data_IF_270790433588
#
_entry.id   IF_270790433588
#
_cell.length_a   1.000
_cell.length_b   1.000
_cell.length_c   1.000
_cell.angle_alpha   90.00
_cell.angle_beta   90.00
_cell.angle_gamma   90.00
#
_symmetry.space_group_name_H-M   'P 1'
#
loop_
_entity.id
_entity.type
_entity.pdbx_description
1 polymer ?
2 branched ?
3 non-polymer ?
4 non-polymer ?
5 non-polymer ?
6 water ?
#
# COMPACT_ATOMS: atom_id res chain seq x y z
C UNK A 1 -25.33 19.59 -6.02
N UNK A 2 -26.19 19.12 -5.12
CA UNK A 2 -25.89 18.90 -3.70
C UNK A 2 -25.60 17.44 -3.45
N UNK A 3 -24.31 17.08 -3.45
CA UNK A 3 -23.94 15.68 -3.54
C UNK A 3 -24.04 14.98 -2.20
N UNK A 4 -23.48 15.59 -1.15
CA UNK A 4 -23.50 15.03 0.18
C UNK A 4 -23.78 16.03 1.29
N UNK A 5 -23.33 15.74 2.51
CA UNK A 5 -23.60 16.56 3.68
C UNK A 5 -22.27 16.99 4.30
N UNK A 6 -22.01 18.29 4.31
CA UNK A 6 -20.80 18.85 4.89
C UNK A 6 -20.97 19.01 6.40
N UNK A 7 -19.84 19.15 7.06
CA UNK A 7 -19.80 19.34 8.49
C UNK A 7 -18.37 19.45 8.97
N UNK A 8 -18.18 19.84 10.23
CA UNK A 8 -16.82 19.94 10.76
C UNK A 8 -16.20 18.56 10.87
N UNK A 9 -15.09 18.36 10.16
CA UNK A 9 -14.25 17.17 10.16
C UNK A 9 -14.83 15.99 9.41
N UNK A 10 -15.83 16.18 8.54
CA UNK A 10 -16.35 15.06 7.79
C UNK A 10 -17.10 15.54 6.56
N UNK A 11 -17.24 14.61 5.60
CA UNK A 11 -18.07 14.79 4.41
C UNK A 11 -18.77 13.45 4.18
N UNK A 12 -20.09 13.45 4.34
CA UNK A 12 -20.90 12.25 4.13
C UNK A 12 -21.38 12.28 2.67
N UNK A 13 -21.02 11.30 1.85
CA UNK A 13 -21.47 11.32 0.45
C UNK A 13 -22.94 10.96 0.31
N UNK A 14 -23.80 11.79 0.89
CA UNK A 14 -25.25 11.54 0.83
C UNK A 14 -25.96 12.86 1.11
N UNK A 15 -26.93 13.20 0.27
CA UNK A 15 -27.66 14.45 0.43
C UNK A 15 -28.49 14.41 1.71
N UNK A 16 -28.60 15.57 2.36
CA UNK A 16 -29.36 15.70 3.60
C UNK A 16 -30.76 16.27 3.37
N UNK A 17 -31.25 16.28 2.13
CA UNK A 17 -32.59 16.84 1.90
C UNK A 17 -33.66 16.06 2.66
N UNK A 18 -33.48 14.75 2.81
CA UNK A 18 -34.35 13.94 3.66
C UNK A 18 -34.23 14.28 5.13
N UNK A 19 -33.11 14.86 5.55
CA UNK A 19 -32.83 15.08 6.96
C UNK A 19 -32.31 13.88 7.71
N UNK A 20 -32.02 12.77 7.02
CA UNK A 20 -31.66 11.54 7.73
C UNK A 20 -30.17 11.44 8.03
N UNK A 21 -29.35 12.25 7.37
CA UNK A 21 -27.91 12.15 7.56
C UNK A 21 -27.57 12.39 9.03
N UNK A 22 -26.48 11.75 9.48
CA UNK A 22 -25.94 11.92 10.82
C UNK A 22 -24.43 11.97 10.74
N UNK A 23 -23.82 12.47 11.80
CA UNK A 23 -22.38 12.57 11.85
C UNK A 23 -21.76 11.17 11.79
N UNK A 24 -20.72 10.96 10.97
CA UNK A 24 -20.09 9.64 10.94
C UNK A 24 -19.35 9.29 12.22
N UNK A 25 -19.25 10.25 13.14
CA UNK A 25 -18.67 10.01 14.45
C UNK A 25 -19.72 9.70 15.52
N UNK A 26 -21.01 9.93 15.25
CA UNK A 26 -22.04 9.83 16.26
C UNK A 26 -23.06 8.72 16.05
N UNK A 27 -23.37 8.35 14.81
CA UNK A 27 -24.53 7.50 14.54
C UNK A 27 -24.29 6.71 13.28
N UNK A 28 -24.91 5.53 13.15
CA UNK A 28 -24.60 4.67 12.00
C UNK A 28 -25.09 5.26 10.69
N UNK A 29 -24.29 5.01 9.65
CA UNK A 29 -24.51 5.55 8.30
C UNK A 29 -25.25 4.56 7.42
N UNK A 30 -26.38 4.05 7.91
CA UNK A 30 -27.13 3.01 7.23
C UNK A 30 -27.94 3.51 6.05
N UNK A 31 -27.93 4.82 5.78
CA UNK A 31 -28.50 5.32 4.54
C UNK A 31 -27.50 5.25 3.40
N UNK A 32 -26.20 5.24 3.72
CA UNK A 32 -25.17 5.01 2.71
C UNK A 32 -25.24 3.58 2.18
N UNK A 33 -25.45 2.61 3.06
CA UNK A 33 -25.48 1.22 2.65
C UNK A 33 -26.26 0.42 3.67
N UNK A 34 -26.88 -0.67 3.19
CA UNK A 34 -27.62 -1.56 4.06
C UNK A 34 -26.71 -2.10 5.16
N UNK A 35 -27.29 -2.52 6.28
CA UNK A 35 -26.45 -3.10 7.34
C UNK A 35 -25.64 -4.30 6.87
N UNK A 36 -26.21 -5.16 6.01
CA UNK A 36 -25.46 -6.32 5.56
C UNK A 36 -24.23 -5.93 4.75
N UNK A 37 -24.29 -4.80 4.05
CA UNK A 37 -23.12 -4.35 3.30
C UNK A 37 -22.03 -3.89 4.25
N UNK A 38 -22.41 -3.30 5.39
CA UNK A 38 -21.41 -3.03 6.42
C UNK A 38 -20.84 -4.32 6.97
N UNK A 39 -21.70 -5.34 7.13
CA UNK A 39 -21.23 -6.64 7.59
C UNK A 39 -20.27 -7.27 6.58
N UNK A 40 -20.55 -7.10 5.29
CA UNK A 40 -19.64 -7.60 4.27
C UNK A 40 -18.33 -6.83 4.28
N UNK A 41 -18.38 -5.52 4.51
CA UNK A 41 -17.15 -4.77 4.75
C UNK A 41 -16.39 -5.38 5.92
N UNK A 42 -17.11 -5.73 6.99
CA UNK A 42 -16.48 -6.37 8.14
C UNK A 42 -15.88 -7.72 7.76
N UNK A 43 -16.61 -8.50 6.96
CA UNK A 43 -16.09 -9.80 6.54
C UNK A 43 -14.85 -9.65 5.69
N UNK A 44 -14.80 -8.62 4.85
CA UNK A 44 -13.61 -8.40 4.02
C UNK A 44 -12.41 -8.02 4.87
N UNK A 45 -12.63 -7.18 5.90
CA UNK A 45 -11.56 -6.87 6.83
C UNK A 45 -11.10 -8.12 7.58
N UNK A 46 -12.04 -8.98 7.93
CA UNK A 46 -11.67 -10.21 8.63
C UNK A 46 -10.84 -11.12 7.73
N UNK A 47 -11.19 -11.19 6.44
CA UNK A 47 -10.39 -11.93 5.48
C UNK A 47 -8.97 -11.37 5.42
N UNK A 48 -8.83 -10.06 5.32
CA UNK A 48 -7.50 -9.45 5.21
C UNK A 48 -6.69 -9.65 6.48
N UNK A 49 -7.33 -9.67 7.65
CA UNK A 49 -6.60 -9.88 8.90
C UNK A 49 -6.14 -11.33 9.01
N UNK A 50 -7.01 -12.28 8.67
CA UNK A 50 -6.67 -13.68 8.80
C UNK A 50 -5.59 -14.10 7.81
N UNK A 51 -5.54 -13.49 6.63
CA UNK A 51 -4.49 -13.78 5.67
C UNK A 51 -3.29 -12.85 5.82
N UNK A 52 -3.50 -11.64 6.30
CA UNK A 52 -2.45 -10.64 6.33
C UNK A 52 -1.52 -10.72 7.51
N UNK A 53 -2.06 -10.94 8.71
CA UNK A 53 -1.19 -11.04 9.87
C UNK A 53 -0.28 -12.26 9.81
N UNK A 54 -0.75 -13.48 9.56
CA UNK A 54 0.18 -14.62 9.53
C UNK A 54 1.31 -14.44 8.54
N UNK A 55 0.97 -14.17 7.27
CA UNK A 55 1.98 -14.06 6.22
C UNK A 55 3.04 -13.03 6.59
N UNK A 56 2.62 -11.87 7.10
CA UNK A 56 3.58 -10.82 7.40
C UNK A 56 4.32 -11.08 8.70
N UNK A 57 3.63 -11.63 9.70
CA UNK A 57 4.33 -11.94 10.95
C UNK A 57 5.27 -13.12 10.76
N UNK A 58 4.85 -14.13 9.98
CA UNK A 58 5.71 -15.25 9.70
C UNK A 58 6.97 -14.81 8.96
N UNK A 59 6.85 -13.78 8.12
CA UNK A 59 8.03 -13.23 7.46
C UNK A 59 9.03 -12.69 8.49
N UNK A 60 8.54 -11.96 9.49
CA UNK A 60 9.42 -11.49 10.55
C UNK A 60 9.94 -12.63 11.40
N UNK A 61 9.11 -13.66 11.63
CA UNK A 61 9.50 -14.73 12.52
C UNK A 61 10.54 -15.64 11.89
N UNK A 62 10.31 -16.05 10.63
CA UNK A 62 11.24 -16.92 9.93
C UNK A 62 12.60 -16.27 9.76
N UNK A 63 12.63 -14.95 9.58
CA UNK A 63 13.90 -14.24 9.48
C UNK A 63 14.72 -14.37 10.76
N UNK A 64 14.05 -14.49 11.91
CA UNK A 64 14.76 -14.64 13.19
C UNK A 64 15.36 -16.03 13.33
N UNK A 65 14.84 -17.03 12.61
CA UNK A 65 15.30 -18.39 12.77
C UNK A 65 16.34 -18.84 11.75
N UNK A 66 16.61 -18.04 10.71
CA UNK A 66 17.46 -18.46 9.61
C UNK A 66 18.47 -17.38 9.28
N UNK A 67 19.76 -17.68 9.52
CA UNK A 67 20.81 -16.69 9.29
C UNK A 67 20.90 -16.29 7.82
N UNK A 68 20.60 -17.22 6.92
CA UNK A 68 20.77 -16.93 5.50
C UNK A 68 19.87 -15.80 5.03
N UNK A 69 18.75 -15.57 5.73
CA UNK A 69 17.82 -14.52 5.32
C UNK A 69 18.29 -13.13 5.72
N UNK A 70 19.18 -13.03 6.70
CA UNK A 70 19.59 -11.72 7.19
C UNK A 70 20.62 -11.04 6.29
N UNK A 71 20.34 -10.96 5.00
CA UNK A 71 21.14 -10.22 4.06
C UNK A 71 20.63 -8.78 3.93
N UNK A 72 21.53 -7.82 3.71
CA UNK A 72 21.09 -6.42 3.56
C UNK A 72 20.09 -6.21 2.44
N UNK A 73 20.22 -6.96 1.35
CA UNK A 73 19.23 -6.89 0.27
C UNK A 73 17.84 -7.30 0.72
N UNK A 74 17.74 -7.99 1.86
CA UNK A 74 16.45 -8.43 2.38
C UNK A 74 15.89 -7.51 3.44
N UNK A 75 16.69 -6.58 3.97
CA UNK A 75 16.20 -5.66 4.98
C UNK A 75 14.93 -4.94 4.50
N UNK A 76 14.90 -4.54 3.23
CA UNK A 76 13.75 -3.79 2.73
C UNK A 76 12.50 -4.66 2.71
N UNK A 77 12.66 -5.98 2.57
CA UNK A 77 11.52 -6.87 2.61
C UNK A 77 10.97 -7.01 4.03
N UNK A 78 11.83 -6.96 5.05
CA UNK A 78 11.34 -6.91 6.41
C UNK A 78 10.59 -5.60 6.66
N UNK A 79 11.13 -4.49 6.15
CA UNK A 79 10.43 -3.21 6.25
C UNK A 79 9.08 -3.27 5.58
N UNK A 80 8.97 -4.01 4.48
CA UNK A 80 7.68 -4.21 3.84
C UNK A 80 6.73 -4.97 4.76
N UNK A 81 7.23 -6.01 5.44
CA UNK A 81 6.37 -6.82 6.31
C UNK A 81 5.87 -6.01 7.51
N UNK A 82 6.71 -5.13 8.05
CA UNK A 82 6.28 -4.27 9.14
C UNK A 82 5.19 -3.32 8.65
N UNK A 83 5.40 -2.71 7.48
CA UNK A 83 4.42 -1.78 6.92
C UNK A 83 3.06 -2.44 6.76
N UNK A 84 3.04 -3.66 6.24
CA UNK A 84 1.77 -4.38 6.10
C UNK A 84 1.11 -4.60 7.45
N UNK A 85 1.91 -4.85 8.50
CA UNK A 85 1.34 -5.02 9.83
C UNK A 85 0.71 -3.73 10.34
N UNK A 86 1.31 -2.58 10.00
CA UNK A 86 0.66 -1.30 10.26
C UNK A 86 -0.72 -1.23 9.60
N UNK A 87 -0.79 -1.64 8.33
CA UNK A 87 -2.09 -1.68 7.65
C UNK A 87 -3.04 -2.67 8.32
N UNK A 88 -2.52 -3.78 8.83
CA UNK A 88 -3.39 -4.83 9.37
C UNK A 88 -3.96 -4.43 10.73
N UNK A 89 -3.14 -3.81 11.57
CA UNK A 89 -3.58 -3.45 12.91
C UNK A 89 -4.07 -2.02 13.00
N UNK A 90 -3.43 -1.10 12.26
CA UNK A 90 -3.88 0.28 12.26
C UNK A 90 -5.13 0.51 11.44
N UNK A 91 -5.31 -0.25 10.36
CA UNK A 91 -6.43 -0.03 9.46
C UNK A 91 -7.47 -1.13 9.49
N UNK A 92 -7.05 -2.36 9.20
CA UNK A 92 -8.03 -3.44 9.01
C UNK A 92 -8.73 -3.78 10.32
N UNK A 93 -7.97 -3.83 11.42
CA UNK A 93 -8.55 -4.15 12.72
C UNK A 93 -9.55 -3.08 13.16
N UNK A 94 -9.13 -1.82 13.11
CA UNK A 94 -10.02 -0.73 13.47
C UNK A 94 -11.27 -0.74 12.61
N UNK A 95 -11.11 -0.91 11.30
CA UNK A 95 -12.25 -0.84 10.39
C UNK A 95 -13.22 -1.99 10.61
N UNK A 96 -12.70 -3.18 10.93
CA UNK A 96 -13.58 -4.28 11.31
C UNK A 96 -14.46 -3.90 12.49
N UNK A 97 -13.89 -3.18 13.45
CA UNK A 97 -14.63 -2.83 14.66
C UNK A 97 -15.65 -1.74 14.39
N UNK A 98 -15.23 -0.67 13.72
CA UNK A 98 -16.15 0.41 13.34
C UNK A 98 -17.24 -0.07 12.40
N UNK A 99 -16.88 -0.93 11.44
CA UNK A 99 -17.85 -1.48 10.51
C UNK A 99 -19.06 -2.06 11.23
N UNK A 100 -18.83 -2.85 12.27
CA UNK A 100 -19.90 -3.52 12.97
C UNK A 100 -20.76 -2.56 13.79
N UNK A 101 -20.29 -1.34 14.00
CA UNK A 101 -21.13 -0.27 14.52
C UNK A 101 -21.81 0.52 13.43
N UNK A 102 -21.32 0.43 12.20
CA UNK A 102 -21.87 1.21 11.10
C UNK A 102 -21.46 2.67 11.08
N UNK A 103 -20.43 3.04 11.84
CA UNK A 103 -19.92 4.42 11.79
C UNK A 103 -18.61 4.45 12.56
N UNK A 104 -17.87 5.54 12.40
CA UNK A 104 -16.52 5.63 12.97
C UNK A 104 -16.63 6.05 14.43
N UNK A 105 -16.68 5.05 15.32
CA UNK A 105 -17.01 5.30 16.74
C UNK A 105 -15.90 5.95 17.54
N UNK A 106 -14.69 6.05 17.00
CA UNK A 106 -13.58 6.61 17.77
C UNK A 106 -13.46 8.12 17.65
N UNK A 107 -14.39 8.76 16.95
CA UNK A 107 -14.39 10.20 16.87
C UNK A 107 -13.27 10.75 16.01
N UNK A 108 -13.21 12.07 15.88
CA UNK A 108 -12.18 12.70 15.03
C UNK A 108 -10.76 12.42 15.49
N UNK A 109 -10.53 12.22 16.79
CA UNK A 109 -9.19 11.90 17.26
C UNK A 109 -8.73 10.55 16.72
N UNK A 110 -9.57 9.52 16.84
CA UNK A 110 -9.23 8.24 16.25
C UNK A 110 -9.14 8.29 14.75
N UNK A 111 -9.83 9.25 14.13
CA UNK A 111 -9.77 9.40 12.67
C UNK A 111 -8.37 9.77 12.22
N UNK A 112 -7.70 10.64 12.99
CA UNK A 112 -6.32 10.99 12.67
C UNK A 112 -5.36 9.86 13.01
N UNK A 113 -5.69 9.06 14.03
CA UNK A 113 -4.84 7.92 14.38
C UNK A 113 -4.91 6.83 13.31
N UNK A 114 -6.12 6.31 13.05
CA UNK A 114 -6.26 5.33 11.98
C UNK A 114 -5.77 5.88 10.66
N UNK A 115 -6.17 7.11 10.32
CA UNK A 115 -5.73 7.71 9.08
C UNK A 115 -4.21 7.70 8.96
N UNK A 116 -3.53 8.25 9.96
CA UNK A 116 -2.07 8.31 9.93
C UNK A 116 -1.46 6.92 9.76
N UNK A 117 -1.77 6.01 10.68
CA UNK A 117 -1.08 4.71 10.68
C UNK A 117 -1.44 3.89 9.45
N UNK A 118 -2.71 3.93 9.01
CA UNK A 118 -3.07 3.24 7.79
C UNK A 118 -2.36 3.85 6.58
N UNK A 119 -2.39 5.19 6.48
CA UNK A 119 -1.67 5.86 5.39
C UNK A 119 -0.17 5.62 5.50
N UNK A 120 0.38 5.68 6.72
CA UNK A 120 1.81 5.44 6.89
C UNK A 120 2.19 4.03 6.45
N UNK A 121 1.45 3.03 6.91
CA UNK A 121 1.74 1.66 6.53
C UNK A 121 1.68 1.43 5.03
N UNK A 122 0.64 1.95 4.38
CA UNK A 122 0.55 1.82 2.93
C UNK A 122 1.66 2.57 2.21
N UNK A 123 2.05 3.73 2.74
CA UNK A 123 3.12 4.50 2.11
C UNK A 123 4.47 3.82 2.27
N UNK A 124 4.74 3.25 3.44
CA UNK A 124 6.01 2.53 3.65
C UNK A 124 6.10 1.35 2.69
N UNK A 125 5.01 0.60 2.55
CA UNK A 125 4.98 -0.49 1.59
C UNK A 125 5.27 0.02 0.19
N UNK A 126 4.59 1.09 -0.21
CA UNK A 126 4.79 1.66 -1.54
C UNK A 126 6.26 1.97 -1.80
N UNK A 127 6.89 2.72 -0.90
CA UNK A 127 8.28 3.09 -1.13
C UNK A 127 9.24 1.93 -0.95
N UNK A 128 8.87 0.92 -0.14
CA UNK A 128 9.70 -0.26 -0.03
C UNK A 128 9.80 -0.98 -1.37
N UNK A 129 8.68 -1.09 -2.09
CA UNK A 129 8.71 -1.65 -3.44
C UNK A 129 9.59 -0.81 -4.36
N UNK A 130 9.53 0.52 -4.20
CA UNK A 130 10.39 1.39 -4.99
C UNK A 130 11.85 1.21 -4.62
N UNK A 131 12.15 1.16 -3.32
CA UNK A 131 13.54 1.04 -2.87
C UNK A 131 14.11 -0.33 -3.27
N UNK A 132 13.32 -1.40 -3.14
CA UNK A 132 13.79 -2.70 -3.58
C UNK A 132 14.12 -2.68 -5.07
N UNK A 133 13.31 -1.98 -5.87
CA UNK A 133 13.59 -1.88 -7.30
C UNK A 133 14.90 -1.13 -7.56
N UNK A 134 15.15 -0.07 -6.79
CA UNK A 134 16.38 0.67 -6.95
C UNK A 134 17.57 -0.16 -6.51
N UNK A 135 17.44 -0.88 -5.38
CA UNK A 135 18.53 -1.70 -4.89
C UNK A 135 18.89 -2.78 -5.90
N UNK A 136 17.88 -3.51 -6.40
CA UNK A 136 18.14 -4.55 -7.38
C UNK A 136 18.75 -3.97 -8.66
N UNK A 137 18.35 -2.77 -9.05
CA UNK A 137 18.90 -2.15 -10.25
C UNK A 137 20.36 -1.79 -10.07
N UNK A 138 20.73 -1.32 -8.87
CA UNK A 138 22.12 -0.96 -8.61
C UNK A 138 23.00 -2.21 -8.60
N UNK A 139 22.51 -3.29 -7.98
CA UNK A 139 23.32 -4.49 -7.84
C UNK A 139 23.52 -5.19 -9.17
N UNK A 140 22.48 -5.23 -10.01
CA UNK A 140 22.58 -5.93 -11.29
C UNK A 140 23.25 -5.06 -12.35
N UNK A 141 22.63 -3.92 -12.67
CA UNK A 141 23.10 -3.09 -13.76
C UNK A 141 24.43 -2.41 -13.47
N UNK A 142 24.89 -2.40 -12.22
CA UNK A 142 26.17 -1.82 -11.84
C UNK A 142 26.39 -0.43 -12.45
N UNK A 143 25.55 0.56 -12.11
CA UNK A 143 25.73 1.90 -12.69
C UNK A 143 26.86 2.70 -12.07
N UNK A 144 27.36 2.31 -10.91
CA UNK A 144 28.47 2.99 -10.26
C UNK A 144 29.73 2.15 -10.39
N UNK A 145 30.86 2.82 -10.65
CA UNK A 145 32.08 2.13 -11.06
C UNK A 145 32.57 1.16 -9.99
N UNK A 146 32.86 1.66 -8.80
CA UNK A 146 33.38 0.85 -7.70
C UNK A 146 32.42 0.97 -6.53
N UNK A 147 31.32 0.21 -6.58
CA UNK A 147 30.31 0.24 -5.54
C UNK A 147 29.94 -1.18 -5.11
N UNK A 148 29.76 -1.36 -3.80
CA UNK A 148 29.32 -2.62 -3.21
C UNK A 148 28.19 -2.33 -2.24
N UNK A 149 27.05 -3.01 -2.44
CA UNK A 149 25.88 -2.78 -1.61
C UNK A 149 26.07 -3.42 -0.24
N UNK A 150 26.09 -2.59 0.80
CA UNK A 150 26.42 -3.03 2.13
C UNK A 150 25.28 -2.85 3.12
N UNK A 151 25.55 -3.23 4.36
CA UNK A 151 24.58 -3.08 5.44
C UNK A 151 24.24 -1.61 5.65
N UNK A 152 25.24 -0.74 5.61
CA UNK A 152 24.98 0.69 5.78
C UNK A 152 24.07 1.21 4.69
N UNK A 153 24.23 0.74 3.46
CA UNK A 153 23.40 1.23 2.36
C UNK A 153 21.96 0.76 2.50
N UNK A 154 21.76 -0.50 2.90
CA UNK A 154 20.41 -1.02 3.04
C UNK A 154 19.63 -0.29 4.13
N UNK A 155 20.32 0.18 5.17
CA UNK A 155 19.65 0.89 6.25
C UNK A 155 19.14 2.24 5.77
N UNK A 156 19.93 2.94 4.94
CA UNK A 156 19.47 4.20 4.37
C UNK A 156 18.19 4.01 3.57
N UNK A 157 18.12 2.94 2.79
CA UNK A 157 16.92 2.68 2.01
C UNK A 157 15.68 2.53 2.89
N UNK A 158 15.82 1.83 4.02
CA UNK A 158 14.69 1.67 4.92
C UNK A 158 14.30 3.01 5.52
N UNK A 159 15.28 3.73 6.06
CA UNK A 159 15.01 5.06 6.62
C UNK A 159 14.40 5.98 5.57
N UNK A 160 14.77 5.80 4.31
CA UNK A 160 14.25 6.64 3.25
C UNK A 160 12.75 6.43 3.07
N UNK A 161 12.29 5.19 3.20
CA UNK A 161 10.86 4.93 3.12
C UNK A 161 10.13 5.62 4.27
N UNK A 162 10.70 5.57 5.47
CA UNK A 162 10.07 6.22 6.63
C UNK A 162 9.95 7.72 6.40
N UNK A 163 10.98 8.34 5.84
CA UNK A 163 10.92 9.77 5.56
C UNK A 163 9.87 10.07 4.51
N UNK A 164 9.84 9.28 3.44
CA UNK A 164 8.83 9.50 2.39
C UNK A 164 7.43 9.27 2.93
N UNK A 165 7.23 8.22 3.74
CA UNK A 165 5.91 7.93 4.26
C UNK A 165 5.45 9.01 5.23
N UNK A 166 6.37 9.52 6.06
CA UNK A 166 6.03 10.65 6.92
C UNK A 166 5.70 11.88 6.08
N UNK A 167 6.39 12.04 4.95
CA UNK A 167 6.13 13.18 4.07
C UNK A 167 4.70 13.17 3.51
N UNK A 168 4.06 12.01 3.48
CA UNK A 168 2.68 11.91 3.04
C UNK A 168 1.68 11.81 4.18
N UNK A 169 2.00 11.04 5.23
CA UNK A 169 1.04 10.77 6.28
C UNK A 169 0.96 11.87 7.33
N UNK A 170 2.00 12.67 7.48
CA UNK A 170 2.05 13.68 8.55
C UNK A 170 1.45 15.05 8.17
N UNK A 171 1.63 15.55 6.95
CA UNK A 171 1.08 16.89 6.62
C UNK A 171 -0.41 17.01 6.90
N UNK A 172 -1.22 15.97 6.69
CA UNK A 172 -2.65 16.11 7.07
C UNK A 172 -2.87 16.42 8.55
N UNK A 173 -1.93 16.04 9.43
CA UNK A 173 -2.10 16.36 10.84
C UNK A 173 -1.71 17.81 11.15
N UNK A 174 -0.80 18.40 10.37
CA UNK A 174 -0.31 19.75 10.65
C UNK A 174 -1.21 20.82 10.04
N UNK A 175 -1.76 20.60 8.83
CA UNK A 175 -2.64 21.58 8.23
C UNK A 175 -2.74 21.54 6.73
N UNK A 176 -2.02 20.61 6.08
CA UNK A 176 -2.07 20.43 4.64
C UNK A 176 -2.90 19.20 4.36
N UNK A 177 -4.10 19.41 3.80
CA UNK A 177 -5.14 18.40 3.67
C UNK A 177 -5.60 17.95 5.06
N UNK A 178 -6.29 16.82 5.14
CA UNK A 178 -6.91 16.42 6.39
C UNK A 178 -7.36 14.98 6.28
N UNK A 179 -7.53 14.34 7.43
CA UNK A 179 -8.12 13.01 7.53
C UNK A 179 -9.61 13.13 7.85
N UNK A 180 -10.44 12.46 7.06
CA UNK A 180 -11.86 12.38 7.32
C UNK A 180 -12.32 10.95 7.05
N UNK A 181 -13.39 10.53 7.69
CA UNK A 181 -14.01 9.25 7.29
C UNK A 181 -14.28 9.26 5.78
N UNK A 182 -13.88 8.19 5.12
CA UNK A 182 -14.05 8.04 3.70
C UNK A 182 -15.04 6.92 3.41
N UNK A 183 -15.42 6.79 2.15
CA UNK A 183 -16.38 5.79 1.72
C UNK A 183 -17.59 5.64 2.62
N UNK A 184 -17.78 4.45 3.19
CA UNK A 184 -18.90 4.21 4.09
C UNK A 184 -18.72 4.80 5.48
N UNK A 185 -17.68 5.64 5.66
CA UNK A 185 -17.41 6.46 6.84
C UNK A 185 -16.88 5.62 8.00
N UNK A 186 -16.55 4.36 7.78
CA UNK A 186 -15.98 3.52 8.82
C UNK A 186 -14.47 3.61 8.92
N UNK A 187 -13.78 3.95 7.83
CA UNK A 187 -12.35 4.14 7.84
C UNK A 187 -12.03 5.59 7.50
N UNK A 188 -10.82 6.02 7.88
CA UNK A 188 -10.35 7.38 7.70
C UNK A 188 -9.13 7.43 6.78
N UNK A 189 -9.00 8.52 6.05
CA UNK A 189 -7.90 8.63 5.11
C UNK A 189 -7.71 10.05 4.61
N UNK A 190 -6.82 10.20 3.64
CA UNK A 190 -6.61 11.51 3.02
C UNK A 190 -7.90 11.96 2.38
N UNK A 191 -8.16 13.27 2.48
CA UNK A 191 -9.37 13.87 1.94
C UNK A 191 -9.04 14.44 0.56
N UNK A 192 -9.31 13.66 -0.47
CA UNK A 192 -9.34 14.15 -1.84
C UNK A 192 -10.76 14.20 -2.37
N UNK A 193 -11.75 14.05 -1.49
CA UNK A 193 -13.15 14.17 -1.83
C UNK A 193 -13.70 15.58 -1.63
N UNK A 194 -12.97 16.42 -0.90
CA UNK A 194 -13.43 17.76 -0.53
C UNK A 194 -12.43 18.80 -0.99
N UNK A 195 -12.85 19.82 -1.69
CA UNK A 195 -11.94 20.93 -2.04
C UNK A 195 -11.82 21.93 -0.90
N UNK A 196 -11.26 21.47 0.22
CA UNK A 196 -11.19 22.25 1.45
C UNK A 196 -10.12 23.32 1.29
N UNK A 197 -10.55 24.56 1.05
CA UNK A 197 -9.60 25.64 0.81
C UNK A 197 -8.76 25.94 2.05
N UNK A 198 -9.31 25.69 3.24
CA UNK A 198 -8.63 26.09 4.47
C UNK A 198 -7.39 25.25 4.71
N UNK A 199 -7.36 24.02 4.19
CA UNK A 199 -6.19 23.15 4.30
C UNK A 199 -5.47 22.95 2.97
N UNK A 200 -5.86 23.69 1.92
CA UNK A 200 -5.28 23.56 0.59
C UNK A 200 -5.26 22.10 0.13
N UNK A 201 -6.45 21.50 0.09
CA UNK A 201 -6.57 20.13 -0.38
C UNK A 201 -6.08 19.98 -1.83
N UNK A 202 -6.35 20.98 -2.66
CA UNK A 202 -6.02 20.87 -4.07
C UNK A 202 -4.51 20.74 -4.29
N UNK A 203 -3.72 21.49 -3.53
CA UNK A 203 -2.27 21.39 -3.67
C UNK A 203 -1.74 20.05 -3.15
N UNK A 204 -2.37 19.49 -2.12
CA UNK A 204 -1.89 18.22 -1.59
C UNK A 204 -2.20 17.08 -2.56
N UNK A 205 -3.38 17.12 -3.20
CA UNK A 205 -3.72 16.09 -4.17
C UNK A 205 -2.71 16.09 -5.32
N UNK A 206 -2.33 17.28 -5.79
CA UNK A 206 -1.33 17.38 -6.83
C UNK A 206 0.02 16.84 -6.33
N UNK A 207 0.41 17.24 -5.12
CA UNK A 207 1.66 16.74 -4.55
C UNK A 207 1.62 15.22 -4.39
N UNK A 208 0.49 14.69 -3.94
CA UNK A 208 0.33 13.24 -3.84
C UNK A 208 0.43 12.59 -5.21
N UNK A 209 -0.26 13.17 -6.18
CA UNK A 209 -0.27 12.60 -7.53
C UNK A 209 1.12 12.59 -8.14
N UNK A 210 1.88 13.66 -7.95
CA UNK A 210 3.19 13.77 -8.57
C UNK A 210 4.23 12.94 -7.81
N UNK A 211 4.37 13.18 -6.51
CA UNK A 211 5.49 12.61 -5.76
C UNK A 211 5.23 11.16 -5.39
N UNK A 212 4.02 10.84 -4.94
CA UNK A 212 3.74 9.51 -4.42
C UNK A 212 2.93 8.63 -5.37
N UNK A 213 2.68 9.08 -6.60
CA UNK A 213 1.87 8.27 -7.51
C UNK A 213 2.52 8.15 -8.88
N UNK A 214 3.20 9.20 -9.33
CA UNK A 214 3.87 9.20 -10.64
C UNK A 214 5.33 8.81 -10.51
N UNK A 215 6.06 9.44 -9.58
CA UNK A 215 7.47 9.08 -9.36
C UNK A 215 7.65 7.60 -9.03
N UNK A 216 6.91 7.00 -8.09
CA UNK A 216 7.13 5.56 -7.82
C UNK A 216 6.97 4.69 -9.05
N UNK A 217 6.02 5.04 -9.93
CA UNK A 217 5.81 4.25 -11.12
C UNK A 217 6.97 4.38 -12.10
N UNK A 218 7.48 5.60 -12.29
CA UNK A 218 8.58 5.80 -13.23
C UNK A 218 9.82 5.08 -12.75
N UNK A 219 10.12 5.18 -11.45
CA UNK A 219 11.32 4.55 -10.91
C UNK A 219 11.23 3.03 -11.07
N UNK A 220 10.10 2.45 -10.67
CA UNK A 220 9.93 1.02 -10.76
C UNK A 220 10.05 0.54 -12.20
N UNK A 221 9.48 1.30 -13.14
CA UNK A 221 9.56 0.90 -14.54
C UNK A 221 10.96 1.08 -15.10
N UNK A 222 11.64 2.16 -14.74
CA UNK A 222 12.99 2.38 -15.23
C UNK A 222 13.96 1.34 -14.69
N UNK A 223 13.99 1.18 -13.36
CA UNK A 223 14.91 0.26 -12.73
C UNK A 223 14.71 -1.16 -13.23
N UNK A 224 13.47 -1.65 -13.21
CA UNK A 224 13.22 -3.01 -13.65
C UNK A 224 13.41 -3.17 -15.15
N UNK A 225 13.16 -2.10 -15.92
CA UNK A 225 13.43 -2.14 -17.35
C UNK A 225 14.90 -2.35 -17.65
N UNK A 226 15.75 -1.46 -17.11
CA UNK A 226 17.19 -1.60 -17.32
C UNK A 226 17.71 -2.94 -16.80
N UNK A 227 17.12 -3.46 -15.73
CA UNK A 227 17.54 -4.74 -15.19
C UNK A 227 17.26 -5.87 -16.17
N UNK A 228 16.02 -5.97 -16.64
CA UNK A 228 15.69 -7.00 -17.63
C UNK A 228 16.52 -6.81 -18.88
N UNK A 229 16.82 -5.56 -19.24
CA UNK A 229 17.67 -5.30 -20.40
C UNK A 229 19.08 -5.80 -20.14
N UNK A 230 19.63 -5.50 -18.97
CA UNK A 230 20.98 -5.96 -18.64
C UNK A 230 21.06 -7.48 -18.57
N UNK A 231 20.07 -8.09 -17.92
CA UNK A 231 20.07 -9.54 -17.77
C UNK A 231 19.91 -10.23 -19.13
N UNK A 232 19.03 -9.72 -19.98
CA UNK A 232 18.85 -10.31 -21.30
C UNK A 232 20.06 -10.05 -22.20
N UNK A 233 20.77 -8.96 -21.96
CA UNK A 233 21.97 -8.67 -22.73
C UNK A 233 23.09 -9.64 -22.37
N UNK A 234 23.31 -9.84 -21.07
CA UNK A 234 24.37 -10.73 -20.62
C UNK A 234 24.08 -12.16 -21.02
N UNK A 235 22.83 -12.60 -20.89
CA UNK A 235 22.47 -13.96 -21.26
C UNK A 235 22.70 -14.21 -22.75
N UNK A 236 22.55 -13.18 -23.57
CA UNK A 236 22.77 -13.35 -25.00
C UNK A 236 24.22 -13.68 -25.32
N UNK A 237 25.15 -13.23 -24.47
CA UNK A 237 26.56 -13.55 -24.64
C UNK A 237 26.92 -14.95 -24.17
N UNK A 238 26.03 -15.61 -23.43
CA UNK A 238 26.25 -16.96 -22.91
C UNK A 238 25.08 -17.87 -23.28
N UNK A 239 24.72 -17.87 -24.56
CA UNK A 239 23.64 -18.74 -25.01
C UNK A 239 24.02 -20.20 -24.94
N UNK A 240 25.31 -20.52 -24.79
CA UNK A 240 25.73 -21.91 -24.61
C UNK A 240 25.32 -22.45 -23.24
N UNK A 241 24.94 -21.59 -22.30
CA UNK A 241 24.55 -21.98 -20.95
C UNK A 241 23.03 -22.08 -20.88
N UNK A 242 22.52 -23.31 -20.72
CA UNK A 242 21.07 -23.50 -20.58
C UNK A 242 20.54 -22.89 -19.30
N UNK A 243 21.35 -22.90 -18.23
CA UNK A 243 20.90 -22.35 -16.96
C UNK A 243 20.82 -20.83 -17.01
N UNK A 244 21.82 -20.18 -17.62
CA UNK A 244 21.76 -18.73 -17.78
C UNK A 244 20.50 -18.32 -18.52
N UNK A 245 20.11 -19.08 -19.55
CA UNK A 245 18.86 -18.81 -20.24
C UNK A 245 17.67 -19.06 -19.33
N UNK A 246 17.74 -20.10 -18.48
CA UNK A 246 16.66 -20.34 -17.53
C UNK A 246 16.58 -19.23 -16.49
N UNK A 247 17.73 -18.80 -15.97
CA UNK A 247 17.72 -17.69 -15.01
C UNK A 247 17.18 -16.41 -15.66
N UNK A 248 17.60 -16.12 -16.89
CA UNK A 248 17.10 -14.93 -17.58
C UNK A 248 15.58 -15.01 -17.76
N UNK A 249 15.06 -16.21 -18.06
CA UNK A 249 13.63 -16.35 -18.26
C UNK A 249 12.86 -16.10 -16.97
N UNK A 250 13.33 -16.67 -15.87
CA UNK A 250 12.59 -16.53 -14.61
C UNK A 250 12.76 -15.13 -14.04
N UNK A 251 13.90 -14.47 -14.26
CA UNK A 251 14.05 -13.09 -13.82
C UNK A 251 13.08 -12.19 -14.59
N UNK A 252 13.02 -12.37 -15.91
CA UNK A 252 12.07 -11.60 -16.71
C UNK A 252 10.64 -11.86 -16.26
N UNK A 253 10.32 -13.13 -16.00
CA UNK A 253 8.96 -13.47 -15.58
C UNK A 253 8.62 -12.84 -14.24
N UNK A 254 9.58 -12.82 -13.31
CA UNK A 254 9.32 -12.22 -11.99
C UNK A 254 9.15 -10.72 -12.08
N UNK A 255 9.99 -10.05 -12.86
CA UNK A 255 9.87 -8.60 -13.02
C UNK A 255 8.49 -8.26 -13.59
N UNK A 256 8.01 -9.07 -14.52
CA UNK A 256 6.68 -8.86 -15.09
C UNK A 256 5.62 -8.99 -14.00
N UNK A 257 5.68 -10.07 -13.22
CA UNK A 257 4.73 -10.28 -12.13
C UNK A 257 4.73 -9.08 -11.19
N UNK A 258 5.93 -8.63 -10.78
CA UNK A 258 6.01 -7.51 -9.85
C UNK A 258 5.43 -6.25 -10.46
N UNK A 259 5.80 -5.96 -11.71
CA UNK A 259 5.32 -4.74 -12.36
C UNK A 259 3.83 -4.83 -12.62
N UNK A 260 3.34 -6.01 -13.01
CA UNK A 260 1.89 -6.19 -13.18
C UNK A 260 1.18 -5.99 -11.85
N UNK A 261 1.71 -6.59 -10.79
CA UNK A 261 1.11 -6.43 -9.47
C UNK A 261 1.07 -4.97 -9.06
N UNK A 262 2.16 -4.24 -9.29
CA UNK A 262 2.18 -2.82 -8.92
C UNK A 262 1.11 -2.05 -9.68
N UNK A 263 0.91 -2.39 -10.96
CA UNK A 263 -0.10 -1.69 -11.75
C UNK A 263 -1.50 -2.00 -11.27
N UNK A 264 -1.73 -3.22 -10.74
CA UNK A 264 -3.06 -3.59 -10.28
C UNK A 264 -3.48 -2.75 -9.08
N UNK A 265 -2.52 -2.31 -8.26
CA UNK A 265 -2.82 -1.40 -7.17
C UNK A 265 -2.76 0.06 -7.59
N UNK A 266 -2.13 0.35 -8.73
CA UNK A 266 -1.86 1.71 -9.17
C UNK A 266 -2.91 2.22 -10.15
N UNK A 267 -3.29 1.40 -11.12
CA UNK A 267 -4.23 1.82 -12.16
C UNK A 267 -5.61 2.21 -11.63
N UNK A 268 -6.21 1.53 -10.64
CA UNK A 268 -7.53 1.97 -10.16
C UNK A 268 -7.56 3.43 -9.73
N UNK A 269 -6.55 3.89 -9.00
CA UNK A 269 -6.51 5.30 -8.64
C UNK A 269 -6.37 6.20 -9.86
N UNK A 270 -5.73 5.71 -10.93
CA UNK A 270 -5.62 6.50 -12.15
C UNK A 270 -6.91 6.50 -12.96
N UNK A 271 -7.61 5.37 -13.03
CA UNK A 271 -8.90 5.34 -13.71
C UNK A 271 -9.95 6.18 -13.01
N UNK A 272 -9.99 6.10 -11.67
CA UNK A 272 -10.94 6.92 -10.92
C UNK A 272 -10.59 8.39 -11.05
N UNK A 273 -9.29 8.72 -11.05
CA UNK A 273 -8.89 10.12 -11.21
C UNK A 273 -9.20 10.63 -12.61
N UNK A 274 -8.91 9.83 -13.64
CA UNK A 274 -9.33 10.18 -14.99
C UNK A 274 -10.83 10.40 -15.09
N UNK A 275 -11.62 9.81 -14.18
CA UNK A 275 -13.03 10.08 -14.01
C UNK A 275 -13.30 11.30 -13.14
N UNK A 276 -12.24 11.96 -12.68
CA UNK A 276 -12.33 13.27 -12.05
C UNK A 276 -11.79 14.39 -12.95
N UNK A 277 -10.72 14.13 -13.70
CA UNK A 277 -10.29 15.11 -14.70
C UNK A 277 -11.36 15.31 -15.78
N UNK A 278 -11.86 14.22 -16.35
CA UNK A 278 -13.05 14.23 -17.19
C UNK A 278 -14.17 13.53 -16.45
N UNK A 279 -15.42 13.82 -16.84
CA UNK A 279 -16.60 13.38 -16.10
C UNK A 279 -16.57 13.91 -14.67
N UNK A 280 -16.24 15.19 -14.51
CA UNK A 280 -16.01 15.76 -13.18
C UNK A 280 -17.31 16.15 -12.48
N UNK A 281 -18.36 16.48 -13.25
CA UNK A 281 -19.51 17.13 -12.65
C UNK A 281 -20.29 16.26 -11.68
N UNK A 282 -20.52 15.00 -12.03
CA UNK A 282 -21.45 14.17 -11.28
C UNK A 282 -20.93 13.84 -9.89
N UNK A 283 -21.86 13.54 -8.99
CA UNK A 283 -21.53 13.13 -7.64
C UNK A 283 -21.02 11.69 -7.64
N UNK A 284 -20.15 11.38 -6.68
CA UNK A 284 -19.57 10.06 -6.54
C UNK A 284 -20.11 9.40 -5.28
N UNK A 285 -20.70 8.22 -5.44
CA UNK A 285 -21.14 7.44 -4.30
C UNK A 285 -19.99 7.09 -3.39
N UNK A 286 -20.30 6.68 -2.16
CA UNK A 286 -19.21 6.28 -1.24
C UNK A 286 -18.38 5.15 -1.78
N UNK A 287 -18.95 4.34 -2.67
CA UNK A 287 -18.22 3.21 -3.22
C UNK A 287 -17.23 3.66 -4.29
N UNK A 288 -17.63 4.60 -5.15
CA UNK A 288 -16.85 4.87 -6.36
C UNK A 288 -15.51 5.53 -6.04
N UNK A 289 -15.53 6.62 -5.27
CA UNK A 289 -14.28 7.29 -4.90
C UNK A 289 -13.34 6.33 -4.20
N UNK A 290 -13.88 5.28 -3.58
CA UNK A 290 -13.12 4.39 -2.72
C UNK A 290 -13.04 2.96 -3.26
N UNK A 291 -13.46 2.74 -4.50
CA UNK A 291 -13.19 1.45 -5.15
C UNK A 291 -11.69 1.18 -5.22
N UNK A 292 -10.82 2.14 -5.60
CA UNK A 292 -9.39 1.85 -5.57
C UNK A 292 -8.86 1.49 -4.19
N UNK A 293 -9.26 2.24 -3.17
CA UNK A 293 -8.86 1.91 -1.81
C UNK A 293 -9.35 0.52 -1.43
N UNK A 294 -10.60 0.19 -1.80
CA UNK A 294 -11.18 -1.08 -1.41
C UNK A 294 -10.34 -2.26 -1.89
N UNK A 295 -9.63 -2.09 -3.00
CA UNK A 295 -8.82 -3.17 -3.54
C UNK A 295 -7.32 -2.98 -3.32
N UNK A 296 -6.87 -1.75 -3.08
CA UNK A 296 -5.47 -1.53 -2.71
C UNK A 296 -5.14 -2.09 -1.33
N UNK A 297 -6.15 -2.28 -0.47
CA UNK A 297 -5.92 -2.91 0.83
C UNK A 297 -5.38 -4.32 0.67
N UNK A 298 -5.82 -5.03 -0.38
CA UNK A 298 -5.40 -6.41 -0.60
C UNK A 298 -3.90 -6.54 -0.81
N UNK A 299 -3.21 -5.44 -1.14
CA UNK A 299 -1.76 -5.50 -1.30
C UNK A 299 -1.07 -6.02 -0.04
N UNK A 300 -1.68 -5.88 1.14
CA UNK A 300 -1.08 -6.41 2.34
C UNK A 300 -0.99 -7.92 2.34
N UNK A 301 -1.68 -8.60 1.42
CA UNK A 301 -1.67 -10.05 1.32
C UNK A 301 -0.85 -10.51 0.12
N UNK A 302 -1.07 -9.91 -1.06
CA UNK A 302 -0.43 -10.45 -2.26
C UNK A 302 0.99 -9.94 -2.44
N UNK A 303 1.34 -8.78 -1.90
CA UNK A 303 2.73 -8.34 -1.98
C UNK A 303 3.67 -9.28 -1.24
N UNK A 304 3.41 -9.70 0.00
CA UNK A 304 4.31 -10.68 0.62
C UNK A 304 4.30 -12.02 -0.10
N UNK A 305 3.20 -12.38 -0.76
CA UNK A 305 3.19 -13.61 -1.55
C UNK A 305 4.15 -13.49 -2.72
N UNK A 306 4.15 -12.34 -3.40
CA UNK A 306 4.98 -12.16 -4.58
C UNK A 306 6.44 -11.95 -4.20
N UNK A 307 6.70 -10.97 -3.34
CA UNK A 307 8.08 -10.58 -3.01
C UNK A 307 8.75 -11.49 -1.98
N UNK A 308 8.00 -12.28 -1.21
CA UNK A 308 8.63 -13.04 -0.14
C UNK A 308 8.31 -14.53 -0.29
N UNK A 309 7.03 -14.87 -0.33
CA UNK A 309 6.64 -16.27 -0.47
C UNK A 309 7.23 -16.89 -1.72
N UNK A 310 7.42 -16.12 -2.78
CA UNK A 310 8.01 -16.65 -4.01
C UNK A 310 9.53 -16.58 -4.02
N UNK A 311 10.14 -15.90 -3.05
CA UNK A 311 11.58 -15.95 -2.88
C UNK A 311 12.01 -17.37 -2.50
N UNK A 312 13.05 -17.87 -3.14
CA UNK A 312 13.40 -19.28 -3.00
C UNK A 312 13.85 -19.61 -1.57
N UNK A 313 14.63 -18.72 -0.95
CA UNK A 313 15.14 -19.00 0.38
C UNK A 313 14.04 -18.89 1.43
N UNK A 314 13.26 -17.80 1.40
CA UNK A 314 12.18 -17.62 2.37
C UNK A 314 11.26 -18.83 2.39
N UNK A 315 10.94 -19.37 1.22
CA UNK A 315 9.94 -20.43 1.11
C UNK A 315 10.35 -21.66 1.89
N UNK A 316 11.57 -22.16 1.65
CA UNK A 316 12.04 -23.36 2.33
C UNK A 316 12.17 -23.12 3.83
N UNK A 317 12.63 -21.94 4.23
CA UNK A 317 12.77 -21.63 5.65
C UNK A 317 11.41 -21.65 6.35
N UNK A 318 10.38 -21.11 5.70
CA UNK A 318 9.05 -21.13 6.28
C UNK A 318 8.50 -22.55 6.39
N UNK A 319 8.78 -23.39 5.39
CA UNK A 319 8.39 -24.80 5.50
C UNK A 319 9.08 -25.45 6.68
N UNK A 320 10.39 -25.20 6.84
CA UNK A 320 11.13 -25.75 7.97
C UNK A 320 10.57 -25.25 9.29
N UNK A 321 10.22 -23.96 9.36
CA UNK A 321 9.70 -23.41 10.60
C UNK A 321 8.29 -23.93 10.90
N UNK A 322 7.42 -23.96 9.89
CA UNK A 322 6.06 -24.46 10.07
C UNK A 322 6.06 -25.95 10.41
N UNK A 323 7.06 -26.67 9.92
CA UNK A 323 7.15 -28.09 10.16
C UNK A 323 8.09 -28.51 11.28
N UNK A 324 8.28 -27.57 12.21
CA UNK A 324 9.01 -27.80 13.45
C UNK A 324 10.45 -28.26 13.21
N UNK A 325 11.02 -27.88 12.07
CA UNK A 325 12.41 -28.16 11.75
C UNK A 325 12.64 -29.21 10.70
N UNK A 326 11.63 -30.01 10.36
CA UNK A 326 11.78 -31.10 9.42
C UNK A 326 11.28 -30.68 8.04
N UNK A 327 11.87 -31.29 7.00
CA UNK A 327 11.55 -30.97 5.61
C UNK A 327 11.73 -29.48 5.33
X LIG B 1 -29.00 16.87 8.33
X LIG B 1 -28.29 17.64 9.44
X LIG B 1 -28.81 17.18 10.80
X LIG B 1 -30.29 17.53 10.87
X LIG B 1 -31.06 16.88 9.71
X LIG B 1 -32.48 17.40 9.60
X LIG B 1 -25.90 16.76 9.44
X LIG B 1 -26.37 15.35 9.58
X LIG B 1 -26.83 17.73 9.38
X LIG B 1 -28.09 17.81 11.86
X LIG B 1 -30.84 17.07 12.10
X LIG B 1 -30.44 17.11 8.43
X LIG B 1 -32.50 18.81 9.46
X LIG B 1 -24.71 17.02 9.36
X LIG B 2 -31.36 18.15 12.90
X LIG B 2 -32.44 17.55 13.79
X LIG B 2 -33.05 18.63 14.67
X LIG B 2 -31.97 19.38 15.43
X LIG B 2 -30.86 19.86 14.49
X LIG B 2 -29.68 20.45 15.23
X LIG B 2 -33.52 15.56 12.84
X LIG B 2 -34.65 15.04 12.00
X LIG B 2 -33.47 16.88 13.00
X LIG B 2 -33.95 18.03 15.59
X LIG B 2 -32.54 20.51 16.08
X LIG B 2 -30.36 18.77 13.71
X LIG B 2 -29.06 21.49 14.49
X LIG B 2 -32.69 14.81 13.34
X LIG B 3 -32.36 20.44 17.50
X LIG B 3 -32.75 21.82 18.04
X LIG B 3 -32.69 21.81 19.54
X LIG B 3 -33.49 20.64 20.13
X LIG B 3 -33.03 19.32 19.50
X LIG B 3 -33.87 18.16 19.94
X LIG B 3 -34.09 22.13 17.67
X LIG B 3 -33.17 23.02 20.08
X LIG B 3 -33.28 20.58 21.52
X LIG B 3 -33.18 19.44 18.07
X LIG B 3 -35.20 18.42 19.52
X LIG B 4 -32.06 23.81 20.55
X LIG B 4 -32.64 24.82 21.55
X LIG B 4 -33.61 25.76 20.84
X LIG B 4 -32.93 26.41 19.61
X LIG B 4 -32.33 25.34 18.69
X LIG B 4 -31.51 25.92 17.53
X LIG B 4 -31.61 25.64 22.10
X LIG B 4 -34.11 26.76 21.72
X LIG B 4 -33.89 27.15 18.88
X LIG B 4 -31.44 24.48 19.47
X LIG B 4 -31.40 24.92 16.50
X LIG B 5 -35.92 17.19 19.58
X LIG B 5 -36.80 17.10 18.28
X LIG B 5 -38.06 17.97 18.38
X LIG B 5 -38.73 17.89 19.76
X LIG B 5 -37.68 18.17 20.85
X LIG B 5 -38.25 18.16 22.26
X LIG B 5 -37.25 15.76 18.04
X LIG B 5 -39.00 17.63 17.36
X LIG B 5 -39.78 18.86 19.86
X LIG B 5 -36.69 17.15 20.76
X LIG B 5 -37.20 18.59 23.14
X LIG C 1 5.23 -28.64 7.24
X LIG C 1 5.82 -28.07 6.32
X LIG C 1 3.94 -28.13 7.85
X LIG C 1 3.52 -28.87 9.10
X LIG C 1 2.09 -29.36 9.05
X LIG C 1 1.10 -28.24 8.83
X LIG C 1 -0.23 -28.78 8.35
X LIG C 1 -1.40 -27.91 8.76
X LIG C 1 -1.58 -26.73 7.83
X LIG C 1 -2.95 -26.10 8.00
X LIG C 1 -3.03 -24.80 7.23
X LIG C 1 -4.46 -24.46 6.84
X LIG C 1 -5.28 -24.02 8.03
X LIG C 1 -6.64 -23.53 7.57
X LIG C 1 -7.41 -22.83 8.67
X LIG C 1 -8.55 -22.01 8.09
X LIG C 1 -9.14 -21.10 9.12
X LIG D 1 -4.99 3.74 0.82
X LIG D 1 -4.68 2.48 0.26
X LIG D 1 -6.21 4.35 0.13
X LIG D 1 -5.98 4.43 -1.29
X LIG D 1 -6.51 5.72 0.73
X LIG D 1 -7.77 6.16 0.20
X LIG D 1 -6.58 5.67 2.26
X LIG D 1 -6.47 6.99 2.79
X LIG D 1 -5.45 4.85 2.88
X LIG D 1 -5.27 3.60 2.22
X LIG D 1 -5.71 4.60 4.36
X LIG D 1 -6.72 3.59 4.51
X LIG D 1 -3.39 2.06 0.70
X LIG D 1 -2.85 1.04 -0.30
X LIG D 1 -1.38 0.81 -0.03
X LIG D 1 -0.73 0.06 -1.19
X LIG D 1 0.79 0.10 -1.05
X LIG D 1 1.46 -0.91 -1.96
X LIG D 1 1.42 -0.47 -3.42
X LIG D 1 1.65 -1.64 -4.35
X LIG E 1 -14.86 1.65 1.42
X LIG E 1 -15.58 2.10 0.28
X LIG E 1 -13.39 2.00 1.26
X LIG E 1 -12.85 1.31 0.13
X LIG E 1 -12.59 1.66 2.51
X LIG E 1 -11.26 2.18 2.37
X LIG E 1 -13.27 2.29 3.70
X LIG E 1 -12.58 1.97 4.92
X LIG E 1 -14.72 1.81 3.78
X LIG E 1 -15.42 2.22 2.61
X LIG E 1 -15.43 2.36 5.01
X LIG E 1 -15.07 3.73 5.23
X LIG E 1 -16.93 1.68 0.31
X LIG E 1 -17.15 0.71 -0.85
X LIG E 1 -16.01 0.81 -1.87
X LIG E 1 -16.36 0.03 -3.13
X LIG E 1 -16.53 -1.46 -2.84
X LIG E 1 -17.06 -2.17 -4.07
X LIG E 1 -16.97 -3.68 -3.89
X LIG E 1 -17.77 -4.38 -4.96
X LIG F 1 10.49 -10.47 -23.28
X LIG F 1 9.67 -9.82 -22.32
X LIG F 1 9.93 -11.86 -23.57
X LIG F 1 10.10 -12.69 -22.41
X LIG F 1 10.60 -12.52 -24.77
X LIG F 1 9.87 -13.70 -25.12
X LIG F 1 10.66 -11.56 -25.95
X LIG F 1 11.38 -12.16 -27.02
X LIG F 1 11.33 -10.28 -25.51
X LIG F 1 10.57 -9.66 -24.46
X LIG F 1 11.48 -9.30 -26.68
X LIG F 1 12.50 -9.79 -27.55
X LIG F 1 10.20 -8.54 -21.98
X LIG F 1 9.40 -7.96 -20.82
X LIG F 1 10.16 -6.82 -20.16
X LIG F 1 9.44 -6.37 -18.91
X LIG F 1 10.25 -5.29 -18.20
X LIG F 1 9.36 -4.50 -17.25
X LIG F 1 10.05 -3.20 -16.85
X LIG F 1 9.14 -2.35 -16.01
X LIG G 1 -23.88 -2.05 18.74
X LIG G 1 -22.59 -2.47 19.20
X LIG G 1 -24.78 -1.81 19.95
X LIG G 1 -24.99 -3.07 20.63
X LIG G 1 -26.12 -1.20 19.56
X LIG G 1 -26.84 -0.84 20.74
X LIG G 1 -25.88 0.05 18.73
X LIG G 1 -27.13 0.59 18.30
X LIG G 1 -25.00 -0.30 17.52
X LIG G 1 -23.75 -0.89 17.90
X LIG G 1 -24.73 0.91 16.62
X LIG G 1 -24.35 0.43 15.32
X LIG G 1 -21.77 -3.01 18.16
X LIG G 1 -20.57 -3.66 18.81
X LIG G 1 -19.68 -4.32 17.78
X LIG G 1 -18.46 -4.94 18.45
X LIG G 1 -17.85 -5.98 17.49
X LIG G 1 -16.54 -6.58 17.99
X LIG G 1 -15.93 -7.48 16.90
X LIG G 1 -14.48 -7.80 17.16
X LIG H 1 -4.46 9.56 -3.40
X LIG H 1 -4.48 8.11 -2.89
X LIG H 1 -2.80 6.67 -1.74
X LIG H 1 -1.29 5.17 -0.31
X LIG H 1 -0.06 4.25 -0.35
X LIG H 1 -1.20 6.10 0.91
X LIG H 1 -1.19 5.11 -2.86
X LIG H 1 -0.05 5.28 -3.67
X LIG H 1 0.13 4.49 -4.80
X LIG H 1 -0.82 3.54 -5.14
X LIG H 1 -1.95 3.38 -4.35
X LIG H 1 -2.14 4.16 -3.21
X LIG H 1 -2.23 7.79 -3.99
X LIG H 1 -2.16 9.28 -4.31
X LIG H 1 -4.25 11.72 -7.48
X LIG H 1 -4.04 10.76 -6.52
X LIG H 1 -4.28 9.38 -6.76
X LIG H 1 -4.71 8.91 -7.95
X LIG H 1 -4.91 9.89 -8.93
X LIG H 1 -4.70 11.24 -8.71
X LIG H 1 -4.00 8.68 -5.62
X LIG H 1 -3.58 9.64 -4.66
X LIG H 1 -3.62 10.93 -5.24
X LIG H 1 -3.12 7.50 -2.84
X LIG H 1 -1.40 5.99 -1.63
X LIG H 1 -3.66 6.52 -0.88
#
# INVERSE_FOLDING_TARGET
XMCGTEGPNFYVPFSNKTGVVRSPFEAPQYYLAEPWQFSMLAAYMFLLIMLGFPINFLTLYVTVQHKKLRTPLNYILLNLAVADLFMVFGGFTTTLYTSLHGYFVFGPTGCNLEGFFATLGGEIALWSLVVLAIERYVVVCKPMSNFRFGENHAIMGVAFTWVMALACAAPPLVGWSRYIPEGMQCSCGIDYYTPHEETNNESFVIYMFVVHFIIPLIVIFFCYGQLVFTVKEAAAQQQESATTQKAEKEVTRMVIIMVIAFLICWLPYAGVAFYIFTHQGSCFGPIFMTIPAFFAKTSAVYNPVIYIMMNKQFRNCMVTTLCCGKNPLGDDEASTTVSKTETSQVAPA
NAG C1 C2 C3 C4 C5 C6 C7 C8 N2 O3 O4 O5 O6 O7
NAG C1 C2 C3 C4 C5 C6 C7 C8 N2 O3 O4 O5 O6 O7
BMA C1 C2 C3 C4 C5 C6 O2 O3 O4 O5 O6
MAN C1 C2 C3 C4 C5 C6 O2 O3 O4 O5 O6
MAN C1 C2 C3 C4 C5 C6 O2 O3 O4 O5 O6
PLM C1 O2 C2 C3 C4 C5 C6 C7 C8 C9 CA CB CC CD CE CF CG
BOG C1 O1 C2 O2 C3 O3 C4 O4 C5 O5 C6 O6 C1' C2' C3' C4' C5' C6' C7' C8'
BOG C1 O1 C2 O2 C3 O3 C4 O4 C5 O5 C6 O6 C1' C2' C3' C4' C5' C6' C7' C8'
BOG C1 O1 C2 O2 C3 O3 C4 O4 C5 O5 C6 O6 C1' C2' C3' C4' C5' C6' C7' C8'
BOG C1 O1 C2 O2 C3 O3 C4 O4 C5 O5 C6 O6 C1' C2' C3' C4' C5' C6' C7' C8'
DNK C10 C11 C13 C15 C16 C17 C18 C19 C20 C21 C22 C23 C25 C26 C1 C2 C3 C4 C5 C6 O7 C8 O9 N12 C14 O24
#
